data_IF_176321752518
#
_entry.id   IF_176321752518
#
_cell.length_a   1.000
_cell.length_b   1.000
_cell.length_c   1.000
_cell.angle_alpha   90.00
_cell.angle_beta   90.00
_cell.angle_gamma   90.00
#
_symmetry.space_group_name_H-M   'P 1'
#
loop_
_entity.id
_entity.type
_entity.pdbx_description
1 polymer ?
#
# COMPACT_ATOMS: atom_id res chain seq x y z
N UNK A 1 -8.68 24.58 -5.83
CA UNK A 1 -9.61 23.81 -4.53
C UNK A 1 -8.13 23.04 -3.59
N UNK A 2 -7.99 22.69 -2.55
CA UNK A 2 -7.00 21.91 -2.20
C UNK A 2 -7.17 20.64 -2.40
N UNK A 3 -6.17 20.06 -2.73
CA UNK A 3 -6.54 18.52 -2.80
C UNK A 3 -6.04 17.78 -2.01
N UNK A 4 -6.53 16.47 -1.86
CA UNK A 4 -6.20 15.65 -0.16
C UNK A 4 -5.50 14.56 -0.72
N UNK A 5 -4.38 15.29 0.46
CA UNK A 5 -3.10 14.19 0.46
C UNK A 5 -3.61 12.89 0.33
N UNK A 6 -2.83 12.01 -0.49
CA UNK A 6 -2.73 10.55 -0.25
C UNK A 6 -2.02 9.77 -0.30
N UNK A 7 -1.31 8.63 0.08
CA UNK A 7 -0.46 7.38 0.45
C UNK A 7 -1.69 6.49 -0.02
N UNK A 8 -1.05 5.55 -1.14
CA UNK A 8 -1.41 4.21 -1.01
C UNK A 8 -0.68 3.18 -1.09
N UNK A 9 -0.70 2.11 0.00
CA UNK A 9 -0.10 0.97 0.18
C UNK A 9 -0.91 -0.44 -0.19
N UNK A 10 -0.63 -0.97 -1.18
CA UNK A 10 -0.72 -1.69 -1.86
C UNK A 10 0.05 -3.14 -2.20
N UNK A 11 -1.15 -3.99 -2.28
CA UNK A 11 -0.68 -5.85 -3.35
C UNK A 11 -0.78 -5.74 -4.97
N UNK A 12 -0.94 -4.64 -5.37
CA UNK A 12 -1.69 -4.54 -6.63
C UNK A 12 -0.38 -5.77 -7.61
N UNK A 13 -1.13 -6.45 -8.35
CA UNK A 13 -1.55 -7.37 -9.36
C UNK A 13 -1.99 -7.87 -10.21
N UNK A 14 -2.38 -6.65 -10.58
CA UNK A 14 -3.20 -6.38 -12.38
C UNK A 14 -2.52 -7.36 -13.68
N UNK A 15 -3.32 -8.38 -14.22
CA UNK A 15 -2.37 -8.90 -15.42
C UNK A 15 -1.71 -9.70 -14.76
N UNK A 16 -0.74 -10.21 -13.28
CA UNK A 16 -0.14 -11.35 -12.99
C UNK A 16 -0.97 -12.57 -12.91
N UNK A 17 -0.69 -13.28 -13.45
CA UNK A 17 -0.77 -14.92 -13.29
C UNK A 17 0.09 -15.60 -12.13
N UNK A 18 -0.53 -16.21 -11.20
CA UNK A 18 0.42 -16.85 -9.86
C UNK A 18 -0.25 -18.47 -9.92
N UNK A 19 0.56 -19.30 -9.66
CA UNK A 19 0.48 -21.18 -9.65
C UNK A 19 -1.01 -20.92 -10.93
N UNK A 20 -1.26 -20.86 -12.31
CA UNK A 20 -2.21 -20.61 -13.15
C UNK A 20 -3.11 -19.86 -12.83
N UNK A 21 -3.44 -19.09 -11.81
CA UNK A 21 -4.98 -18.14 -11.66
C UNK A 21 -4.55 -16.82 -11.33
N UNK A 22 -5.53 -15.81 -12.18
CA UNK A 22 -5.23 -14.71 -12.16
C UNK A 22 -5.50 -14.04 -11.11
N UNK A 23 -4.87 -12.85 -10.32
CA UNK A 23 -4.54 -12.29 -9.27
C UNK A 23 -5.43 -11.04 -9.57
N UNK A 24 -6.14 -10.74 -8.21
CA UNK A 24 -6.85 -9.78 -8.02
C UNK A 24 -6.62 -8.76 -8.81
N UNK A 25 -7.81 -7.64 -9.14
CA UNK A 25 -7.50 -6.71 -10.36
C UNK A 25 -7.66 -5.41 -9.88
N UNK A 26 -8.44 -5.23 -8.44
CA UNK A 26 -9.42 -4.35 -7.63
C UNK A 26 -8.31 -3.18 -7.54
N UNK A 27 -6.86 -3.13 -6.97
CA UNK A 27 -6.39 -2.44 -6.66
C UNK A 27 -5.54 -1.44 -8.04
N UNK A 28 -5.15 -2.30 -8.91
CA UNK A 28 -4.87 -1.45 -9.82
C UNK A 28 -5.68 -0.55 -10.87
N UNK A 29 -6.83 -0.39 -10.39
CA UNK A 29 -8.02 0.22 -10.58
C UNK A 29 -7.91 1.59 -9.49
N UNK A 30 -7.79 0.73 -7.85
CA UNK A 30 -7.76 2.05 -7.45
C UNK A 30 -6.33 3.51 -7.66
N UNK A 31 -5.26 2.78 -8.02
CA UNK A 31 -4.24 3.43 -8.52
C UNK A 31 -4.47 4.33 -9.38
N UNK A 32 -5.26 3.54 -10.61
CA UNK A 32 -5.53 4.65 -11.73
C UNK A 32 -6.76 5.53 -11.51
N UNK A 33 -7.27 5.27 -10.26
CA UNK A 33 -8.73 6.34 -10.49
C UNK A 33 -7.61 7.36 -9.28
N UNK A 34 -6.97 6.91 -8.26
CA UNK A 34 -5.55 7.98 -7.55
C UNK A 34 -5.38 8.89 -8.98
N UNK A 35 -4.79 8.35 -10.04
CA UNK A 35 -3.63 9.37 -10.88
C UNK A 35 -4.44 9.89 -11.66
N UNK A 36 -5.71 10.26 -11.58
CA UNK A 36 -7.08 11.07 -12.64
C UNK A 36 -7.76 11.91 -11.74
N UNK A 37 -8.03 11.21 -10.39
CA UNK A 37 -8.75 12.28 -9.55
C UNK A 37 -8.58 13.75 -9.09
N UNK A 38 -9.13 14.63 -9.96
CA UNK A 38 -8.97 16.13 -9.61
C UNK A 38 -8.80 16.72 -8.42
N UNK A 39 -9.65 15.91 -7.36
CA UNK A 39 -9.34 16.33 -5.81
C UNK A 39 -8.70 15.81 -5.44
N UNK A 40 -8.06 14.51 -5.37
CA UNK A 40 -6.80 13.81 -4.49
C UNK A 40 -5.84 14.29 -5.21
N UNK A 41 -4.43 14.46 -4.30
CA UNK A 41 -2.98 14.39 -4.86
C UNK A 41 -1.80 13.17 -4.08
N UNK A 42 -2.19 12.19 -5.24
CA UNK A 42 -1.09 10.89 -4.45
C UNK A 42 0.08 11.46 -4.42
N UNK A 43 0.64 11.04 -3.34
CA UNK A 43 1.65 11.39 -2.77
C UNK A 43 2.84 10.30 -3.14
N UNK A 44 2.29 8.89 -3.20
CA UNK A 44 3.56 7.92 -3.87
C UNK A 44 2.66 7.06 -3.13
N UNK A 45 3.05 5.49 -3.74
CA UNK A 45 2.40 3.98 -3.58
C UNK A 45 3.68 3.04 -3.30
N UNK A 46 3.39 2.78 -1.63
CA UNK A 46 4.28 1.79 -1.24
C UNK A 46 3.38 0.07 -1.47
N UNK A 47 4.49 -0.22 -1.68
CA UNK A 47 3.87 -2.28 -2.10
C UNK A 47 4.13 -2.64 -0.75
N UNK A 48 3.30 -4.33 -0.70
CA UNK A 48 3.46 -4.70 0.04
C UNK A 48 3.18 -6.20 -0.40
N UNK A 49 4.04 -7.49 0.31
CA UNK A 49 3.24 -8.64 -0.32
C UNK A 49 2.26 -9.04 0.01
N UNK A 50 1.72 -9.98 -1.09
CA UNK A 50 -0.36 -10.53 -0.79
C UNK A 50 -0.80 -11.35 -2.04
N UNK A 51 -1.30 -10.23 -2.45
CA UNK A 51 -1.96 -10.63 -4.22
C UNK A 51 -1.06 -11.19 -4.71
N UNK A 52 0.09 -10.87 -4.94
CA UNK A 52 1.07 -11.81 -5.58
C UNK A 52 2.82 -11.53 -5.23
N UNK A 53 3.61 -12.22 -5.44
CA UNK A 53 5.04 -12.11 -5.22
C UNK A 53 5.23 -10.70 -5.26
N UNK A 54 6.12 -9.83 -3.96
CA UNK A 54 6.24 -8.86 -4.01
C UNK A 54 6.94 -8.09 -4.95
N UNK A 55 8.20 -9.11 -5.70
CA UNK A 55 8.50 -8.41 -7.06
C UNK A 55 7.98 -8.16 -8.17
N UNK A 56 6.88 -8.94 -8.14
CA UNK A 56 5.53 -8.72 -9.18
C UNK A 56 4.94 -7.87 -9.10
N UNK A 57 4.44 -7.41 -7.83
CA UNK A 57 3.64 -6.34 -7.00
C UNK A 57 4.54 -5.09 -7.59
N UNK A 58 5.66 -4.78 -6.94
CA UNK A 58 6.44 -3.88 -7.28
C UNK A 58 6.78 -3.52 -8.61
N UNK A 59 6.80 -4.61 -9.25
CA UNK A 59 6.82 -4.09 -11.34
C UNK A 59 5.29 -3.12 -11.65
N UNK A 60 4.55 -4.07 -11.06
CA UNK A 60 3.06 -3.70 -11.42
C UNK A 60 2.44 -2.31 -11.23
N UNK A 61 2.91 -2.30 -10.13
CA UNK A 61 2.88 -0.79 -9.72
C UNK A 61 3.58 0.31 -10.40
N UNK A 62 4.65 0.23 -10.43
CA UNK A 62 5.75 1.17 -11.11
C UNK A 62 5.04 1.10 -12.59
N UNK A 63 4.66 -0.08 -13.26
CA UNK A 63 4.25 0.32 -14.68
C UNK A 63 2.83 1.21 -14.48
N UNK A 64 2.01 0.79 -13.97
CA UNK A 64 1.01 1.50 -13.58
C UNK A 64 0.99 2.80 -13.26
N UNK A 65 1.86 3.63 -12.89
CA UNK A 65 2.17 5.01 -12.45
C UNK A 65 2.89 5.65 -13.78
N UNK A 66 3.95 4.45 -14.59
CA UNK A 66 4.91 5.13 -15.76
C UNK A 66 3.40 5.30 -16.64
N UNK A 67 2.43 4.55 -16.66
CA UNK A 67 1.65 4.85 -17.82
C UNK A 67 0.54 6.19 -17.89
N UNK A 68 0.96 6.94 -16.49
CA UNK A 68 0.68 8.34 -16.63
C UNK A 68 1.89 9.50 -16.81
N UNK A 69 2.93 8.92 -16.85
CA UNK A 69 4.15 9.68 -16.81
C UNK A 69 4.45 10.70 -15.78
N UNK A 70 3.56 9.71 -14.18
CA UNK A 70 3.82 11.21 -13.33
C UNK A 70 4.64 10.33 -12.34
N UNK A 71 5.10 11.75 -11.99
CA UNK A 71 6.62 11.69 -11.22
C UNK A 71 6.12 11.45 -9.64
N UNK A 72 5.53 10.32 -9.81
CA UNK A 72 5.09 9.75 -8.09
C UNK A 72 5.93 8.56 -7.84
N UNK A 73 6.45 8.37 -6.94
CA UNK A 73 7.48 7.54 -6.23
C UNK A 73 6.82 6.31 -5.96
N UNK A 74 7.39 4.61 -6.19
CA UNK A 74 6.46 3.86 -5.85
C UNK A 74 7.67 3.25 -5.04
N UNK A 75 7.15 2.86 -4.18
CA UNK A 75 8.48 2.45 -2.90
C UNK A 75 8.36 1.15 -2.42
N UNK A 76 9.19 -0.12 -2.46
CA UNK A 76 8.63 -1.42 -2.59
C UNK A 76 8.80 -1.61 -0.53
N UNK A 77 7.99 -2.35 -0.24
CA UNK A 77 7.74 -2.60 1.27
C UNK A 77 8.05 -3.70 1.77
N UNK A 78 7.52 -4.43 2.73
CA UNK A 78 7.36 -5.75 2.96
C UNK A 78 6.92 -6.74 1.84
N UNK A 79 7.91 -7.86 2.12
CA UNK A 79 8.07 -8.93 1.03
C UNK A 79 7.22 -10.25 1.77
N UNK A 80 6.95 -10.20 3.23
CA UNK A 80 6.25 -11.18 4.05
C UNK A 80 5.89 -10.75 4.95
N UNK A 81 4.90 -11.60 6.01
CA UNK A 81 3.67 -11.04 7.18
C UNK A 81 4.94 -10.78 8.27
N UNK A 82 4.37 -10.14 9.43
CA UNK A 82 5.08 -9.49 10.24
C UNK A 82 4.64 -11.12 11.35
N UNK A 83 5.84 -11.33 11.86
CA UNK A 83 6.11 -12.93 12.64
C UNK A 83 5.16 -12.50 14.09
N UNK A 84 4.20 -13.88 14.21
CA UNK A 84 3.65 -14.29 15.00
C UNK A 84 4.07 -13.42 16.72
N UNK A 85 5.81 -14.09 16.83
CA UNK A 85 5.83 -14.04 18.20
C UNK A 85 7.16 -13.14 18.13
N UNK A 86 7.76 -12.57 19.22
CA UNK A 86 9.33 -12.03 18.74
C UNK A 86 9.19 -10.67 18.57
N UNK A 87 10.70 -10.45 18.11
CA UNK A 87 10.79 -8.61 17.44
C UNK A 87 10.25 -8.30 16.54
N UNK A 88 9.94 -7.49 16.08
CA UNK A 88 9.21 -7.06 14.88
C UNK A 88 10.76 -6.93 13.60
N UNK A 89 10.48 -6.77 12.64
CA UNK A 89 11.57 -6.68 11.64
C UNK A 89 11.80 -4.84 11.85
N UNK A 90 13.08 -4.30 10.87
CA UNK A 90 13.46 -3.43 11.20
C UNK A 90 12.41 -2.53 9.87
N UNK A 91 12.26 -1.08 10.15
CA UNK A 91 11.98 -0.28 8.95
C UNK A 91 12.21 -0.84 7.92
N UNK A 92 11.66 -0.60 6.80
CA UNK A 92 11.65 -1.12 5.34
C UNK A 92 11.56 0.58 4.25
N UNK A 93 11.66 0.48 3.37
CA UNK A 93 11.90 1.64 2.78
C UNK A 93 10.75 2.29 2.58
N UNK A 94 9.53 1.38 2.02
CA UNK A 94 8.49 1.69 2.23
C UNK A 94 7.40 2.86 3.99
N UNK A 95 8.23 1.53 4.55
CA UNK A 95 7.78 2.67 6.33
C UNK A 95 8.67 3.83 6.29
N UNK A 96 9.83 3.80 5.81
CA UNK A 96 10.61 5.03 6.00
C UNK A 96 10.24 6.15 5.18
N UNK A 97 9.82 5.66 3.79
CA UNK A 97 8.75 7.12 3.33
C UNK A 97 7.74 7.67 3.81
N UNK A 98 6.80 6.49 4.75
CA UNK A 98 5.64 7.01 4.76
C UNK A 98 5.98 7.66 5.91
N UNK A 99 6.85 7.73 6.71
CA UNK A 99 7.21 8.81 7.65
C UNK A 99 7.71 9.69 7.90
N UNK A 100 8.27 9.95 6.40
CA UNK A 100 9.12 11.35 5.84
C UNK A 100 8.02 11.60 5.18
N UNK A 101 7.13 11.74 4.38
CA UNK A 101 6.28 12.02 3.86
C UNK A 101 4.61 12.78 4.91
N UNK A 102 4.72 12.00 6.30
CA UNK A 102 3.75 12.58 6.92
C UNK A 102 4.46 13.14 8.09
N UNK A 103 6.15 13.32 8.02
CA UNK A 103 6.92 14.79 8.52
C UNK A 103 6.51 15.53 8.09
N UNK A 104 6.08 15.59 6.55
CA UNK A 104 6.23 17.32 5.17
C UNK A 104 5.01 17.44 5.65
N UNK A 105 3.59 16.65 5.79
CA UNK A 105 2.49 17.21 5.83
C UNK A 105 1.87 15.66 6.21
N UNK A 106 0.58 16.32 6.58
CA UNK A 106 -0.47 15.43 7.35
C UNK A 106 -0.85 14.82 5.66
N UNK A 107 -1.76 13.62 5.89
CA UNK A 107 -2.36 12.64 4.87
C UNK A 107 -3.11 11.74 5.07
N UNK A 108 -3.86 10.90 4.56
CA UNK A 108 -4.83 10.02 4.14
C UNK A 108 -3.88 9.08 3.59
N UNK A 109 -4.32 8.00 4.46
CA UNK A 109 -3.95 6.32 3.84
C UNK A 109 -4.46 5.45 3.45
N UNK A 110 -4.73 5.07 1.82
CA UNK A 110 -5.54 4.12 2.01
C UNK A 110 -4.06 2.68 1.62
N UNK A 111 -4.83 1.50 2.63
CA UNK A 111 -4.00 0.70 3.33
C UNK A 111 -5.31 -0.98 2.50
N UNK A 112 -5.25 -0.70 0.94
CA UNK A 112 -5.77 -2.14 0.26
C UNK A 112 -4.74 -3.05 0.17
N UNK A 113 -3.17 -3.51 0.56
CA UNK A 113 -2.81 -4.23 0.72
C UNK A 113 -2.76 -5.28 1.84
N UNK A 114 -2.22 -6.05 2.56
CA UNK A 114 -1.84 -6.04 4.24
C UNK A 114 -1.55 -5.19 5.05
N UNK A 115 -2.16 -5.21 5.90
CA UNK A 115 -1.12 -3.75 7.00
C UNK A 115 0.12 -4.20 7.45
N UNK A 116 0.80 -4.83 6.76
CA UNK A 116 2.30 -4.81 7.34
C UNK A 116 3.20 -3.54 7.60
N UNK A 117 2.81 -3.05 6.35
CA UNK A 117 3.90 -1.73 6.29
C UNK A 117 3.48 -0.94 7.06
N UNK A 118 1.90 -0.53 7.33
CA UNK A 118 0.85 -0.05 8.55
C UNK A 118 1.51 0.05 9.94
N UNK A 119 1.46 -1.17 10.55
CA UNK A 119 2.10 -2.09 11.15
C UNK A 119 3.52 -1.60 11.65
N UNK A 120 4.60 -1.70 10.93
CA UNK A 120 5.63 -1.44 11.07
C UNK A 120 5.74 0.19 11.09
N UNK A 121 4.95 0.82 10.71
CA UNK A 121 5.11 2.38 10.36
C UNK A 121 4.34 2.95 11.84
N UNK A 122 3.52 2.01 12.75
CA UNK A 122 3.14 2.13 14.23
C UNK A 122 3.89 2.13 14.97
N UNK A 123 4.70 0.87 14.59
CA UNK A 123 5.46 0.96 15.71
C UNK A 123 6.71 1.42 15.61
N UNK A 124 7.54 1.71 14.57
CA UNK A 124 9.06 2.52 14.62
C UNK A 124 8.66 3.79 14.26
N UNK A 125 8.01 4.61 14.10
CA UNK A 125 7.30 5.95 14.07
C UNK A 125 6.23 6.64 14.64
N UNK A 126 5.96 6.45 16.01
CA UNK A 126 4.67 6.50 16.37
C UNK A 126 4.39 7.95 16.25
N UNK A 127 5.73 8.84 16.58
CA UNK A 127 5.57 10.38 16.60
C UNK A 127 5.27 10.96 15.31
N UNK A 128 4.91 10.29 13.83
CA UNK A 128 4.30 10.83 13.11
C UNK A 128 2.69 10.34 12.71
N UNK A 129 2.08 9.78 13.48
CA UNK A 129 0.75 9.74 13.64
C UNK A 129 -0.30 10.42 13.66
N UNK A 130 -0.08 11.45 14.62
CA UNK A 130 -0.79 12.88 14.40
C UNK A 130 -1.28 13.23 13.48
N UNK A 131 0.15 13.02 12.54
CA UNK A 131 -0.57 13.60 11.31
C UNK A 131 -1.15 12.99 9.81
N UNK A 132 -1.38 11.56 10.21
CA UNK A 132 -2.42 10.49 9.58
C UNK A 132 -3.56 10.85 10.12
N UNK A 133 -4.52 12.03 8.70
CA UNK A 133 -5.65 12.49 9.09
C UNK A 133 -6.92 11.30 8.84
N UNK A 134 -6.36 10.13 7.78
CA UNK A 134 -7.03 8.85 8.43
C UNK A 134 -7.02 7.94 7.48
N UNK A 135 -7.08 6.18 7.76
CA UNK A 135 -6.54 4.80 6.90
C UNK A 135 -7.83 4.56 7.17
N UNK A 136 -7.89 4.25 5.61
CA UNK A 136 -9.11 3.57 4.75
C UNK A 136 -8.14 2.17 4.75
N UNK A 137 -8.72 1.11 5.20
CA UNK A 137 -8.03 -0.56 5.24
C UNK A 137 -9.20 -1.36 4.52
N UNK A 138 -9.20 -2.09 3.31
CA UNK A 138 -9.53 -3.25 2.74
C UNK A 138 -9.19 -4.54 4.28
N UNK A 139 -9.64 -4.64 5.29
CA UNK A 139 -9.25 -5.34 6.33
C UNK A 139 -10.25 -6.11 6.78
N UNK A 140 -10.04 -7.06 7.80
CA UNK A 140 -11.41 -7.74 8.20
C UNK A 140 -11.53 -8.62 7.48
N UNK A 141 -12.72 -9.44 8.23
CA UNK A 141 -13.46 -10.68 8.17
C UNK A 141 -14.34 -10.89 9.45
N UNK A 142 -16.18 -11.10 8.96
CA UNK A 142 -17.22 -11.67 10.25
C UNK A 142 -16.06 -13.24 10.57
N UNK A 143 -17.01 -13.01 11.61
CA UNK A 143 -16.82 -14.42 12.44
C UNK A 143 -17.55 -15.80 11.31
N UNK A 144 -16.68 -16.70 11.64
CA UNK A 144 -17.39 -17.61 10.86
C UNK A 144 -17.14 -17.58 9.17
N UNK A 145 -16.35 -16.33 8.88
CA UNK A 145 -16.67 -16.22 7.23
C UNK A 145 -15.37 -17.23 6.74
N UNK A 146 -15.60 -17.54 5.49
CA UNK A 146 -14.49 -18.43 5.14
C UNK A 146 -13.69 -17.63 4.64
N UNK A 147 -12.05 -17.51 4.86
CA UNK A 147 -10.87 -16.91 4.40
C UNK A 147 -10.24 -17.55 2.92
N UNK A 148 -10.70 -16.54 1.85
CA UNK A 148 -9.90 -17.30 0.66
C UNK A 148 -8.74 -16.86 0.42
N UNK A 149 -8.08 -17.67 0.77
CA UNK A 149 -6.54 -17.67 0.55
C UNK A 149 -6.39 -17.23 -1.02
N UNK A 150 -5.80 -16.29 -1.38
CA UNK A 150 -4.86 -15.86 -2.70
C UNK A 150 -6.45 -15.95 -3.52
N UNK A 151 -7.17 -14.93 -3.00
CA UNK A 151 -8.71 -14.33 -3.43
C UNK A 151 -8.76 -14.07 -5.07
#
# INVERSE_FOLDING_TARGET
MNRLPLIIDTDVALGVEHEGRPRDIDDGFAIVEALNAPDLELLGVTTVYGNGPHAEVNRVANEIVALKAADIPVIGGADEALPEHGDLPPANDAVAFLAAALRERPAHIAAIGPLTNIGLLVHHHPDVLSNVLSVIAVAGRSDGAPFYPGG
#
